data_IF_287517268934
#
_entry.id   IF_287517268934
#
_cell.length_a   1.000
_cell.length_b   1.000
_cell.length_c   1.000
_cell.angle_alpha   90.00
_cell.angle_beta   90.00
_cell.angle_gamma   90.00
#
_symmetry.space_group_name_H-M   'P 1'
#
loop_
_entity.id
_entity.type
_entity.pdbx_description
1 polymer ?
#
# COMPACT_ATOMS: atom_id res chain seq x y z
N UNK A 1 -15.41 -1.57 -28.49
CA UNK A 1 -14.29 -2.59 -27.39
C UNK A 1 -15.29 -3.74 -26.69
N UNK A 2 -15.67 -4.81 -28.13
CA UNK A 2 -16.41 -6.03 -27.58
C UNK A 2 -15.57 -6.89 -27.54
N UNK A 3 -14.72 -7.53 -27.63
CA UNK A 3 -14.01 -8.60 -28.12
C UNK A 3 -12.97 -9.20 -26.81
N UNK A 4 -13.00 -7.82 -25.95
CA UNK A 4 -11.88 -8.63 -24.58
C UNK A 4 -12.96 -9.11 -23.30
N UNK A 5 -14.23 -8.75 -23.59
CA UNK A 5 -14.74 -9.13 -22.05
C UNK A 5 -15.16 -10.28 -22.26
N UNK A 6 -14.65 -11.75 -23.09
CA UNK A 6 -15.32 -12.53 -23.41
C UNK A 6 -14.33 -13.40 -22.69
N UNK A 7 -12.91 -13.27 -22.93
CA UNK A 7 -12.16 -14.03 -22.60
C UNK A 7 -11.08 -13.96 -21.44
N UNK A 8 -11.08 -12.28 -21.48
CA UNK A 8 -10.80 -11.92 -19.76
C UNK A 8 -11.64 -12.71 -18.86
N UNK A 9 -11.45 -13.63 -17.94
CA UNK A 9 -11.87 -13.59 -16.71
C UNK A 9 -11.13 -13.04 -15.64
N UNK A 10 -12.07 -11.63 -15.45
CA UNK A 10 -11.37 -10.46 -14.66
C UNK A 10 -11.56 -11.04 -13.56
N UNK A 11 -11.62 -12.66 -12.59
CA UNK A 11 -11.06 -12.70 -11.64
C UNK A 11 -9.87 -13.77 -11.60
N UNK A 12 -8.82 -12.98 -12.04
CA UNK A 12 -7.52 -12.98 -11.99
C UNK A 12 -6.54 -13.06 -10.33
N UNK A 13 -7.67 -12.91 -9.83
CA UNK A 13 -7.74 -13.12 -7.58
C UNK A 13 -7.20 -13.92 -7.53
N UNK A 14 -5.89 -14.79 -6.95
CA UNK A 14 -6.47 -16.21 -6.67
C UNK A 14 -6.98 -16.54 -4.89
N UNK A 15 -8.03 -16.04 -4.68
CA UNK A 15 -8.26 -15.90 -3.52
C UNK A 15 -7.75 -15.41 -2.54
N UNK A 16 -7.86 -15.82 -1.01
CA UNK A 16 -6.83 -14.86 0.35
C UNK A 16 -5.85 -16.24 0.62
N UNK A 17 -4.29 -15.82 0.22
CA UNK A 17 -3.56 -16.62 0.85
C UNK A 17 -3.29 -16.30 2.42
N UNK A 18 -2.81 -17.98 2.75
CA UNK A 18 -2.55 -18.03 4.04
C UNK A 18 -1.24 -17.91 4.58
N UNK A 19 -0.50 -16.58 4.80
CA UNK A 19 0.73 -15.85 5.02
C UNK A 19 0.96 -16.49 6.15
N UNK A 20 2.40 -16.80 6.09
CA UNK A 20 2.97 -17.48 7.82
C UNK A 20 3.19 -16.17 8.38
N UNK A 21 3.09 -15.72 9.58
CA UNK A 21 3.24 -14.71 10.63
C UNK A 21 4.42 -14.17 10.42
N UNK A 22 5.18 -13.69 10.15
CA UNK A 22 6.68 -13.22 10.38
C UNK A 22 7.23 -12.03 11.14
N UNK A 23 7.77 -11.87 12.42
CA UNK A 23 8.09 -10.65 13.02
C UNK A 23 8.96 -10.12 12.46
N UNK A 24 9.15 -9.30 11.53
CA UNK A 24 9.39 -8.34 10.71
C UNK A 24 9.34 -6.61 10.89
N UNK A 25 10.61 -5.92 11.58
CA UNK A 25 10.10 -4.33 12.08
C UNK A 25 9.37 -4.18 10.48
N UNK A 26 8.58 -2.90 10.57
CA UNK A 26 7.37 -3.25 9.45
C UNK A 26 6.95 -1.19 9.62
N UNK A 27 7.52 -0.71 8.37
CA UNK A 27 7.13 0.75 8.49
C UNK A 27 6.01 0.95 7.49
N UNK A 28 5.02 1.39 7.12
CA UNK A 28 4.11 1.35 6.48
C UNK A 28 3.60 3.08 5.93
N UNK A 29 3.37 3.32 4.98
CA UNK A 29 3.55 4.65 4.82
C UNK A 29 2.57 4.94 3.34
N UNK A 30 1.83 5.83 3.38
CA UNK A 30 0.68 6.09 1.96
C UNK A 30 1.39 7.84 1.43
N UNK A 31 0.96 8.16 0.17
CA UNK A 31 0.34 9.73 -0.12
C UNK A 31 -0.50 10.29 0.48
N UNK A 32 -0.23 11.69 0.96
CA UNK A 32 -1.76 12.60 1.05
C UNK A 32 -2.87 12.24 0.19
N UNK A 33 -2.49 12.11 -0.99
CA UNK A 33 -3.34 12.60 -2.16
C UNK A 33 -3.74 11.16 -2.45
N UNK A 34 -3.56 10.12 -2.17
CA UNK A 34 -3.74 8.48 -3.00
C UNK A 34 -4.95 8.26 -2.46
N UNK A 35 -5.27 8.37 -3.78
CA UNK A 35 -6.97 8.02 -4.17
C UNK A 35 -7.46 6.60 -4.62
N UNK A 36 -6.27 5.69 -4.49
CA UNK A 36 -6.42 4.60 -5.05
C UNK A 36 -6.32 3.54 -3.61
N UNK A 37 -5.29 3.73 -2.52
CA UNK A 37 -5.30 3.49 -1.48
C UNK A 37 -5.33 4.32 -0.15
N UNK A 38 -6.51 5.47 0.31
CA UNK A 38 -6.48 6.50 0.80
C UNK A 38 -6.36 6.13 2.32
N UNK A 39 -5.41 7.00 2.87
CA UNK A 39 -5.02 6.75 4.16
C UNK A 39 -6.49 6.76 5.49
N UNK A 40 -7.07 7.10 5.34
CA UNK A 40 -7.86 7.18 6.11
C UNK A 40 -9.34 5.73 6.01
N UNK A 41 -8.58 5.10 5.00
CA UNK A 41 -9.20 3.59 4.78
C UNK A 41 -8.22 2.41 5.28
N UNK A 42 -6.96 2.80 5.24
CA UNK A 42 -5.57 2.17 5.24
C UNK A 42 -5.47 1.87 7.04
N UNK A 43 -5.74 3.09 7.55
CA UNK A 43 -4.85 2.74 9.50
C UNK A 43 -5.62 2.18 9.63
N UNK A 44 -7.28 1.44 10.20
CA UNK A 44 -7.83 0.44 10.25
C UNK A 44 -7.13 -0.99 10.24
N UNK A 45 -7.04 -1.29 9.00
CA UNK A 45 -6.41 -2.57 7.87
C UNK A 45 -5.06 -3.00 8.44
N UNK A 46 -4.01 -2.28 8.41
CA UNK A 46 -2.66 -1.72 8.45
C UNK A 46 -3.12 -2.20 10.39
N UNK A 47 -3.32 -1.47 11.27
CA UNK A 47 -3.57 -1.61 12.67
C UNK A 47 -3.69 -3.04 12.89
N UNK A 48 -5.18 -3.23 12.26
CA UNK A 48 -5.39 -5.13 12.53
C UNK A 48 -4.70 -5.93 11.76
N UNK A 49 -4.03 -6.10 10.52
CA UNK A 49 -3.42 -6.96 10.16
C UNK A 49 -1.69 -6.83 10.17
N UNK A 50 -1.34 -5.63 10.33
CA UNK A 50 0.22 -5.55 10.65
C UNK A 50 0.54 -4.92 12.05
N UNK A 51 -0.11 -4.50 13.33
CA UNK A 51 0.41 -4.10 14.42
C UNK A 51 0.86 -2.81 14.51
N UNK A 52 0.58 -2.30 13.33
CA UNK A 52 1.42 -0.93 13.08
C UNK A 52 0.50 0.21 12.89
N UNK A 53 1.41 1.68 12.61
CA UNK A 53 0.22 2.65 11.87
C UNK A 53 0.80 2.77 10.67
N UNK A 54 -0.13 4.29 10.09
CA UNK A 54 -0.03 4.60 8.46
C UNK A 54 0.85 5.79 9.37
N UNK A 55 2.15 6.28 8.20
CA UNK A 55 2.56 7.67 7.71
C UNK A 55 1.71 7.83 6.75
N UNK A 56 1.63 9.46 6.56
CA UNK A 56 0.84 10.16 5.43
C UNK A 56 2.57 10.87 5.32
N UNK A 57 2.44 11.14 3.66
CA UNK A 57 3.56 11.09 2.86
C UNK A 57 2.95 12.91 2.60
N UNK A 58 3.84 14.38 2.49
CA UNK A 58 2.68 15.25 2.42
C UNK A 58 3.10 15.75 0.84
N UNK A 59 1.98 16.11 0.32
CA UNK A 59 2.07 16.14 -1.25
C UNK A 59 2.11 14.97 -1.80
N UNK A 60 2.07 13.99 -1.86
CA UNK A 60 2.05 13.06 -2.39
C UNK A 60 1.23 12.19 -2.83
N UNK A 61 0.87 11.40 -4.19
CA UNK A 61 -0.35 10.54 -4.70
C UNK A 61 0.31 9.14 -4.02
N UNK A 62 -0.64 8.37 -5.12
CA UNK A 62 -0.11 6.85 -5.20
C UNK A 62 1.50 6.28 -5.29
N UNK A 63 2.16 7.18 -6.25
CA UNK A 63 3.40 7.22 -6.57
C UNK A 63 4.59 7.77 -5.77
N UNK A 64 4.47 7.31 -4.55
CA UNK A 64 5.37 8.38 -3.30
C UNK A 64 6.72 7.65 -3.65
N UNK A 65 7.33 6.65 -4.14
CA UNK A 65 8.52 6.32 -4.85
C UNK A 65 8.97 7.12 -5.86
N UNK A 66 8.00 7.38 -6.92
CA UNK A 66 8.31 8.17 -7.76
C UNK A 66 8.83 9.85 -7.55
N UNK A 67 7.47 9.88 -6.69
CA UNK A 67 7.64 11.95 -6.47
C UNK A 67 8.50 11.95 -5.11
N UNK A 68 8.93 11.33 -4.12
CA UNK A 68 9.45 11.47 -2.94
C UNK A 68 10.20 10.64 -2.56
N UNK A 69 11.59 9.96 -3.36
CA UNK A 69 12.74 9.39 -3.25
C UNK A 69 13.37 9.58 -2.61
N UNK A 70 13.72 10.85 -2.00
CA UNK A 70 14.68 11.26 -1.27
C UNK A 70 14.19 11.47 0.27
N UNK A 71 12.65 11.58 0.60
CA UNK A 71 11.86 10.76 2.01
C UNK A 71 12.05 9.24 2.07
N UNK A 72 12.09 8.82 1.50
CA UNK A 72 11.86 7.46 1.63
C UNK A 72 13.10 7.05 2.25
N UNK A 73 14.13 7.80 1.39
CA UNK A 73 15.56 6.95 1.67
C UNK A 73 15.94 7.72 2.95
N UNK A 74 15.42 9.12 3.58
CA UNK A 74 15.79 9.35 4.99
C UNK A 74 15.27 9.13 5.99
N UNK A 75 13.87 8.30 5.77
CA UNK A 75 12.64 7.31 6.34
C UNK A 75 13.16 6.24 6.68
N UNK A 76 14.65 5.25 6.27
CA UNK A 76 14.60 3.97 5.86
C UNK A 76 16.10 4.16 7.08
N UNK A 77 16.81 5.79 7.33
CA UNK A 77 17.82 5.81 8.28
C UNK A 77 17.19 5.61 9.57
N UNK A 78 16.27 6.12 9.58
CA UNK A 78 15.56 6.37 11.02
C UNK A 78 15.03 5.05 12.00
N UNK A 79 16.04 4.64 12.89
CA UNK A 79 15.11 3.26 13.40
C UNK A 79 14.65 2.92 14.28
#
# INVERSE_FOLDING_TARGET
MTLVARHARSSGAPGAAVLPTRPVPRLVVTGEHDVFLPAGRLVTAVRGRLGTGVDVVPGTGHLVVEERPDYLSALLERP
#
